data_IF_523525744388
#
_entry.id   IF_523525744388
#
_cell.length_a   1.000
_cell.length_b   1.000
_cell.length_c   1.000
_cell.angle_alpha   90.00
_cell.angle_beta   90.00
_cell.angle_gamma   90.00
#
_symmetry.space_group_name_H-M   'P 1'
#
loop_
_entity.id
_entity.type
_entity.pdbx_description
1 polymer ?
#
# COMPACT_ATOMS: atom_id res chain seq x y z
N UNK A 1 18.84 -15.16 11.60
CA UNK A 1 18.32 -13.88 10.76
C UNK A 1 17.17 -13.53 10.16
N UNK A 2 17.04 -12.20 10.11
CA UNK A 2 15.66 -12.10 9.54
C UNK A 2 15.07 -12.77 8.37
N UNK A 3 14.09 -13.36 8.34
CA UNK A 3 13.63 -14.13 7.20
C UNK A 3 12.58 -12.91 6.21
N UNK A 4 12.65 -12.29 5.17
CA UNK A 4 11.86 -11.54 4.43
C UNK A 4 10.25 -11.88 4.41
N UNK A 5 9.83 -13.25 4.49
CA UNK A 5 8.31 -13.41 4.47
C UNK A 5 7.68 -13.31 5.91
N UNK A 6 8.74 -12.55 6.80
CA UNK A 6 7.80 -11.73 8.27
C UNK A 6 7.64 -10.20 8.31
N UNK A 7 8.08 -9.81 6.34
CA UNK A 7 7.83 -8.26 5.91
C UNK A 7 7.24 -8.45 4.72
N UNK A 8 7.74 -9.31 3.85
CA UNK A 8 6.83 -9.11 2.50
C UNK A 8 6.19 -11.03 2.15
N UNK A 9 5.54 -10.80 1.29
CA UNK A 9 5.17 -12.06 0.73
C UNK A 9 4.92 -11.69 -1.03
N UNK A 10 5.73 -11.94 -1.63
CA UNK A 10 5.36 -11.71 -3.42
C UNK A 10 3.93 -12.56 -3.68
N UNK A 11 3.16 -12.00 -4.38
CA UNK A 11 2.38 -12.78 -4.88
C UNK A 11 1.83 -13.01 -6.06
N UNK A 12 1.53 -13.98 -6.78
CA UNK A 12 1.75 -14.55 -8.03
C UNK A 12 0.03 -14.54 -8.05
N UNK A 13 -0.54 -12.74 -8.27
CA UNK A 13 -1.83 -12.28 -8.78
C UNK A 13 -1.74 -12.58 -9.99
N UNK A 14 -2.93 -12.64 -11.11
CA UNK A 14 -3.21 -12.77 -12.21
C UNK A 14 -4.18 -11.08 -12.64
N UNK A 15 -3.58 -9.98 -12.87
CA UNK A 15 -4.61 -9.30 -13.34
C UNK A 15 -3.90 -8.06 -14.38
N UNK A 16 -5.04 -7.35 -15.23
CA UNK A 16 -5.23 -6.56 -16.02
C UNK A 16 -4.49 -4.98 -15.91
N UNK A 17 -2.69 -5.17 -15.52
CA UNK A 17 -2.29 -3.36 -15.21
C UNK A 17 -2.91 -2.47 -16.50
N UNK A 18 -2.78 -2.18 -17.23
CA UNK A 18 -3.57 -1.04 -18.05
C UNK A 18 -5.06 -1.26 -18.14
N UNK A 19 -6.16 -2.32 -17.98
CA UNK A 19 -6.93 -1.70 -17.52
C UNK A 19 -7.29 -1.55 -16.27
N UNK A 20 -6.61 -2.11 -14.82
CA UNK A 20 -6.53 -1.52 -13.87
C UNK A 20 -6.32 -0.07 -13.70
N UNK A 21 -5.17 0.50 -14.52
CA UNK A 21 -4.71 1.99 -14.46
C UNK A 21 -5.77 3.04 -15.25
N UNK A 22 -6.50 2.21 -16.51
CA UNK A 22 -7.56 2.69 -16.59
C UNK A 22 -8.89 3.24 -16.04
N UNK A 23 -8.97 2.25 -15.44
CA UNK A 23 -10.29 1.84 -14.02
C UNK A 23 -9.95 3.26 -13.08
N UNK A 24 -8.49 3.16 -12.96
CA UNK A 24 -8.23 4.43 -11.40
C UNK A 24 -8.19 5.68 -11.79
N UNK A 25 -7.58 5.63 -13.28
CA UNK A 25 -7.64 6.81 -13.30
C UNK A 25 -9.58 8.15 -13.88
N UNK A 26 -10.29 6.74 -13.62
CA UNK A 26 -11.60 7.65 -13.66
C UNK A 26 -12.24 8.24 -12.63
N UNK A 27 -11.45 7.89 -11.33
CA UNK A 27 -12.01 8.63 -10.16
C UNK A 27 -10.90 10.05 -9.87
N UNK A 28 -11.80 10.55 -9.38
CA UNK A 28 -11.53 12.00 -8.69
C UNK A 28 -9.87 11.63 -7.50
N UNK A 29 -8.67 12.08 -7.92
CA UNK A 29 -7.69 12.68 -6.88
C UNK A 29 -8.49 13.30 -5.89
N UNK A 30 -8.54 13.31 -4.69
CA UNK A 30 -8.76 13.78 -3.33
C UNK A 30 -7.05 13.94 -2.85
N UNK A 31 -6.70 15.25 -2.86
CA UNK A 31 -5.21 15.43 -2.32
C UNK A 31 -5.06 15.77 -0.63
N UNK A 32 -4.73 14.75 -0.40
CA UNK A 32 -4.84 14.89 1.27
C UNK A 32 -3.32 15.28 1.53
N UNK A 33 -2.99 16.47 1.88
CA UNK A 33 -2.64 17.21 2.87
C UNK A 33 -2.14 16.47 3.96
N UNK A 34 -0.86 15.91 4.43
CA UNK A 34 -1.21 15.16 5.83
C UNK A 34 -0.69 16.30 7.13
N UNK A 35 -1.05 17.74 6.81
CA UNK A 35 -1.12 18.92 7.32
C UNK A 35 -2.90 18.79 7.60
N UNK A 36 -3.54 18.10 6.90
CA UNK A 36 -5.02 18.27 7.08
C UNK A 36 -5.80 17.63 7.86
N UNK A 37 -4.81 16.32 8.70
CA UNK A 37 -5.49 15.62 9.32
C UNK A 37 -5.61 15.99 11.06
N UNK A 38 -7.01 16.20 11.23
CA UNK A 38 -7.74 17.23 12.39
C UNK A 38 -7.28 16.37 13.38
N UNK A 39 -6.73 14.81 12.88
CA UNK A 39 -6.82 14.01 14.97
C UNK A 39 -5.34 13.57 14.70
N UNK A 40 -4.40 14.68 14.45
CA UNK A 40 -3.09 14.39 14.80
C UNK A 40 -2.58 15.18 15.65
N UNK A 41 -1.90 14.68 16.65
CA UNK A 41 -1.00 15.70 17.54
C UNK A 41 0.09 16.62 17.20
N UNK A 42 -0.18 17.70 17.39
CA UNK A 42 0.47 19.02 17.10
C UNK A 42 1.88 18.55 16.92
N UNK A 43 2.21 17.66 18.33
CA UNK A 43 3.78 17.18 17.71
C UNK A 43 3.93 16.35 16.98
N UNK A 44 2.90 15.57 16.44
CA UNK A 44 3.27 14.67 15.54
C UNK A 44 3.18 14.97 14.22
N UNK A 45 2.45 16.03 14.12
CA UNK A 45 2.10 17.15 12.85
C UNK A 45 4.09 18.20 12.99
N UNK A 46 3.85 18.35 13.48
CA UNK A 46 5.52 18.94 13.70
C UNK A 46 6.66 18.18 13.01
N UNK A 47 6.89 16.93 14.02
CA UNK A 47 7.98 15.75 13.17
C UNK A 47 7.79 15.19 12.30
N UNK A 48 6.07 15.73 11.21
CA UNK A 48 6.00 15.30 9.94
C UNK A 48 6.34 16.83 9.04
N UNK A 49 6.05 17.82 9.44
CA UNK A 49 6.37 19.36 8.74
C UNK A 49 7.39 19.66 8.44
N UNK A 50 8.49 19.44 9.52
CA UNK A 50 9.91 20.07 9.39
C UNK A 50 10.63 18.84 8.11
N UNK A 51 9.99 18.29 7.38
CA UNK A 51 10.75 18.05 6.39
C UNK A 51 9.74 18.54 5.28
N UNK A 52 10.15 19.50 4.09
CA UNK A 52 9.16 19.25 3.15
C UNK A 52 8.21 18.56 2.30
N UNK A 53 8.62 16.87 2.71
CA UNK A 53 9.15 16.18 2.42
C UNK A 53 8.04 15.23 2.14
N UNK A 54 6.33 15.57 2.08
CA UNK A 54 5.10 14.78 2.38
C UNK A 54 4.09 15.47 1.91
N UNK A 55 4.36 15.20 0.83
CA UNK A 55 2.62 15.45 -0.07
C UNK A 55 2.71 14.55 -0.75
N UNK A 56 1.72 13.31 0.06
CA UNK A 56 1.40 12.03 -0.15
C UNK A 56 0.19 12.16 -0.62
N UNK A 57 -0.39 12.00 -1.91
CA UNK A 57 -1.28 11.76 -2.49
C UNK A 57 -2.54 10.72 -2.42
N UNK A 58 -3.39 10.66 -1.58
CA UNK A 58 -4.42 10.06 -1.80
C UNK A 58 -5.52 10.04 -2.00
N UNK A 59 -5.30 9.12 -3.38
CA UNK A 59 -6.93 8.40 -4.26
C UNK A 59 -7.76 7.76 -2.95
N UNK A 60 -8.83 8.22 -2.01
CA UNK A 60 -9.97 7.42 -2.10
C UNK A 60 -10.48 7.39 -2.98
N UNK A 61 -10.35 6.11 -3.95
CA UNK A 61 -12.16 5.97 -4.85
C UNK A 61 -12.82 5.81 -3.69
N UNK A 62 -13.82 6.37 -4.35
CA UNK A 62 -15.52 6.11 -3.92
C UNK A 62 -15.88 4.54 -4.79
N UNK A 63 -15.02 3.69 -3.81
CA UNK A 63 -15.58 2.43 -4.51
C UNK A 63 -16.89 2.30 -4.75
N UNK A 64 -17.22 1.91 -5.86
CA UNK A 64 -18.90 1.41 -6.23
C UNK A 64 -18.47 -0.10 -6.16
N UNK A 65 -19.25 -1.35 -5.20
CA UNK A 65 -19.07 -2.65 -5.54
C UNK A 65 -19.22 -3.13 -6.55
N UNK A 66 -20.46 -2.73 -7.19
CA UNK A 66 -21.44 -3.49 -8.26
C UNK A 66 -20.76 -2.93 -9.65
N UNK A 67 -19.50 -2.07 -10.06
CA UNK A 67 -18.76 -2.20 -11.35
C UNK A 67 -18.22 -2.86 -12.00
N UNK A 68 -18.32 -3.44 -12.84
CA UNK A 68 -17.45 -4.75 -13.92
C UNK A 68 -16.34 -3.87 -14.29
N UNK A 69 -15.35 -3.78 -12.87
CA UNK A 69 -14.21 -2.95 -13.35
C UNK A 69 -12.51 -3.96 -12.77
N UNK A 70 -11.45 -3.92 -13.39
CA UNK A 70 -10.92 -4.94 -12.92
C UNK A 70 -10.00 -4.38 -11.43
N UNK A 71 -10.51 -3.31 -10.90
CA UNK A 71 -10.68 -2.41 -9.81
C UNK A 71 -11.37 -3.63 -9.15
N UNK A 72 -12.84 -3.46 -9.12
CA UNK A 72 -14.02 -4.65 -8.44
C UNK A 72 -13.63 -5.59 -8.31
N UNK A 73 -13.18 -6.39 -9.31
CA UNK A 73 -12.76 -7.77 -9.72
C UNK A 73 -11.56 -7.94 -8.23
N UNK A 74 -10.61 -7.41 -8.46
CA UNK A 74 -9.26 -7.62 -7.45
C UNK A 74 -9.44 -7.32 -6.37
N UNK A 75 -10.77 -6.10 -6.09
CA UNK A 75 -10.76 -5.91 -4.38
C UNK A 75 -11.83 -6.64 -3.63
N UNK A 76 -12.95 -7.29 -4.65
CA UNK A 76 -14.07 -8.64 -4.55
C UNK A 76 -13.59 -9.69 -4.29
N UNK A 77 -12.18 -9.80 -5.21
CA UNK A 77 -11.44 -11.22 -4.99
C UNK A 77 -10.79 -11.67 -3.60
N UNK A 78 -10.29 -10.49 -3.20
CA UNK A 78 -9.24 -10.20 -1.78
C UNK A 78 -10.34 -10.30 -0.52
N UNK A 79 -11.67 -9.54 -1.15
CA UNK A 79 -12.57 -9.60 0.12
C UNK A 79 -13.19 -11.07 0.48
N UNK A 80 -13.50 -11.80 -0.64
CA UNK A 80 -13.97 -12.96 -0.63
C UNK A 80 -12.63 -14.18 -0.04
N UNK A 81 -12.01 -14.02 -0.56
CA UNK A 81 -10.60 -14.30 -0.07
C UNK A 81 -10.14 -14.63 1.37
N UNK A 82 -9.94 -13.12 1.66
CA UNK A 82 -9.87 -13.50 2.90
C UNK A 82 -10.98 -13.28 4.21
N UNK A 83 -11.79 -13.25 3.74
CA UNK A 83 -13.45 -12.98 4.77
C UNK A 83 -12.86 -11.91 5.16
N UNK A 84 -12.70 -10.35 4.88
CA UNK A 84 -12.18 -9.15 5.57
C UNK A 84 -12.91 -8.17 4.88
N UNK A 85 -13.22 -7.14 5.29
CA UNK A 85 -13.35 -5.65 5.55
C UNK A 85 -12.26 -5.12 4.18
N UNK A 86 -11.81 -4.67 3.10
CA UNK A 86 -10.70 -4.37 1.96
C UNK A 86 -11.54 -2.87 1.79
N UNK A 87 -10.53 -1.69 1.72
CA UNK A 87 -10.50 -0.69 1.23
C UNK A 87 -9.24 -0.08 0.71
N UNK A 88 -10.05 -0.21 -0.51
CA UNK A 88 -8.99 0.71 -1.71
C UNK A 88 -8.16 1.64 -1.31
N UNK A 89 -6.94 2.29 -1.67
CA UNK A 89 -6.11 3.72 -1.92
C UNK A 89 -5.21 3.24 -2.85
N UNK A 90 -5.28 4.61 -3.40
CA UNK A 90 -4.29 4.75 -4.48
C UNK A 90 -3.45 5.79 -3.93
N UNK A 91 -2.18 5.44 -3.57
CA UNK A 91 -0.98 6.20 -2.79
C UNK A 91 -0.21 7.06 -4.47
N UNK A 92 0.13 7.82 -4.34
CA UNK A 92 1.30 8.41 -5.68
C UNK A 92 2.20 9.32 -4.34
N UNK A 93 3.68 8.57 -4.83
CA UNK A 93 4.61 9.53 -4.31
C UNK A 93 5.66 10.30 -5.14
N UNK A 94 5.51 11.26 -4.83
CA UNK A 94 6.25 11.87 -5.55
C UNK A 94 7.81 12.00 -6.13
N UNK A 95 8.55 12.04 -7.69
CA UNK A 95 9.83 12.02 -7.10
C UNK A 95 10.52 12.72 -6.27
N UNK A 96 11.70 12.45 -6.01
CA UNK A 96 12.73 13.19 -4.90
C UNK A 96 12.16 13.29 -3.69
N UNK A 97 10.71 13.00 -3.44
CA UNK A 97 10.22 12.35 -1.90
C UNK A 97 10.47 11.28 -0.94
N UNK A 98 10.89 11.22 0.04
CA UNK A 98 11.10 10.22 0.76
C UNK A 98 9.73 10.05 2.32
N UNK A 99 9.37 9.08 2.12
CA UNK A 99 8.06 8.73 3.26
C UNK A 99 9.35 8.13 4.46
N UNK A 100 9.63 8.53 5.25
CA UNK A 100 10.37 8.43 7.02
C UNK A 100 10.01 7.14 7.10
N UNK A 101 10.53 7.06 8.38
CA UNK A 101 10.09 5.45 9.33
C UNK A 101 8.86 5.35 9.52
N UNK A 102 7.70 4.30 9.17
CA UNK A 102 6.97 5.14 9.88
C UNK A 102 5.64 3.32 10.64
N UNK A 103 5.21 3.26 11.33
CA UNK A 103 4.49 2.04 10.83
C UNK A 103 2.55 2.56 10.08
N UNK A 104 2.18 1.83 9.99
CA UNK A 104 0.91 2.62 9.02
C UNK A 104 -0.33 3.04 10.15
N UNK A 105 -0.57 1.98 11.29
CA UNK A 105 -1.73 1.95 11.78
C UNK A 105 -1.70 0.31 12.96
N UNK A 106 -1.59 1.13 14.47
CA UNK A 106 -1.78 -0.79 14.85
C UNK A 106 -3.65 -0.92 14.85
N UNK A 107 -4.17 -0.20 13.65
CA UNK A 107 -5.53 -0.76 13.42
C UNK A 107 -5.65 -1.39 11.69
N UNK A 108 -4.33 -1.41 11.48
CA UNK A 108 -4.57 -1.73 9.64
C UNK A 108 -3.03 -2.73 9.87
N UNK A 109 -2.93 -3.91 10.24
CA UNK A 109 -1.22 -4.64 10.33
C UNK A 109 -1.42 -4.97 9.05
N UNK A 110 -1.58 -5.11 8.07
CA UNK A 110 -1.75 -5.47 6.82
C UNK A 110 -2.43 -5.04 5.31
N UNK A 111 -1.59 -4.79 4.42
CA UNK A 111 -1.70 -4.52 2.99
C UNK A 111 -1.58 -5.54 2.08
N UNK A 112 -2.69 -5.44 1.15
CA UNK A 112 -1.80 -6.16 -0.71
C UNK A 112 -1.58 -4.81 -1.44
N UNK A 113 -0.65 -5.35 -2.24
CA UNK A 113 0.11 -3.63 -2.72
C UNK A 113 0.37 -4.03 -4.06
N UNK A 114 -0.04 -3.22 -4.97
CA UNK A 114 0.12 -3.15 -6.57
C UNK A 114 0.77 -2.35 -6.85
N UNK A 115 2.20 -2.48 -7.16
CA UNK A 115 2.80 -1.39 -7.93
C UNK A 115 2.30 -0.92 -9.60
N UNK A 116 1.97 0.45 -9.86
CA UNK A 116 0.85 0.78 -10.92
C UNK A 116 2.06 1.08 -11.99
N UNK A 117 3.17 1.32 -11.60
CA UNK A 117 3.76 2.25 -12.56
C UNK A 117 5.48 1.62 -12.58
N UNK A 118 6.30 1.97 -13.45
CA UNK A 118 7.57 1.72 -13.62
C UNK A 118 8.92 2.34 -12.13
N UNK A 119 8.19 3.54 -11.82
CA UNK A 119 8.67 3.83 -10.27
C UNK A 119 9.00 2.80 -9.36
N UNK A 120 10.06 1.70 -9.21
CA UNK A 120 10.37 1.10 -8.51
C UNK A 120 11.47 1.00 -7.21
N UNK A 121 10.68 1.81 -6.32
CA UNK A 121 11.61 1.97 -5.38
C UNK A 121 11.47 0.86 -4.07
N UNK A 122 12.17 0.44 -3.43
CA UNK A 122 12.35 -0.76 -2.84
C UNK A 122 11.10 -0.34 -1.04
N UNK A 123 10.37 -0.87 -0.37
CA UNK A 123 10.21 -0.67 0.64
C UNK A 123 11.33 -0.88 1.61
N UNK A 124 11.72 -0.32 2.59
CA UNK A 124 13.02 -0.35 3.51
C UNK A 124 12.35 -0.47 4.93
N UNK A 125 12.86 -2.06 5.36
CA UNK A 125 11.85 -2.33 6.61
C UNK A 125 13.30 -1.67 7.32
N UNK A 126 13.01 -1.57 8.68
CA UNK A 126 14.22 -0.69 9.62
C UNK A 126 14.95 -1.98 10.24
N UNK A 127 14.36 -4.08 10.19
CA UNK A 127 15.02 -4.85 11.20
C UNK A 127 15.83 -5.29 9.96
N UNK A 128 15.60 -5.86 8.81
CA UNK A 128 15.55 -6.06 7.55
C UNK A 128 16.53 -5.48 6.47
N UNK A 129 16.09 -4.12 5.97
CA UNK A 129 16.50 -3.45 4.77
C UNK A 129 15.66 -3.51 3.41
N UNK A 130 15.79 -3.57 2.51
CA UNK A 130 15.25 -3.18 1.11
C UNK A 130 15.09 -3.87 0.03
N UNK A 131 13.22 -4.41 0.00
CA UNK A 131 12.77 -5.35 -0.55
C UNK A 131 12.11 -5.00 -1.63
N UNK A 132 12.15 -5.52 -2.55
CA UNK A 132 11.34 -4.89 -4.20
C UNK A 132 10.09 -5.63 -4.40
N UNK A 133 9.44 -5.18 -5.01
CA UNK A 133 8.23 -6.11 -5.31
C UNK A 133 7.39 -5.02 -6.19
N UNK A 134 6.53 -6.53 -6.94
CA UNK A 134 5.82 -6.09 -7.74
C UNK A 134 4.26 -6.05 -7.17
N UNK A 135 3.82 -7.42 -6.92
CA UNK A 135 2.54 -7.68 -6.36
C UNK A 135 3.09 -7.91 -5.21
N UNK A 136 2.52 -7.52 -4.14
CA UNK A 136 2.64 -8.49 -2.41
C UNK A 136 1.84 -8.33 -1.02
N UNK A 137 1.57 -8.56 -0.59
CA UNK A 137 1.20 -8.95 1.06
C UNK A 137 2.73 -8.28 1.73
N UNK A 138 2.37 -6.81 2.20
CA UNK A 138 2.89 -6.34 3.17
C UNK A 138 2.86 -6.62 5.08
N UNK A 139 3.35 -6.63 5.72
CA UNK A 139 3.71 -6.36 6.86
C UNK A 139 4.37 -4.71 7.71
N UNK A 140 2.27 -3.85 7.43
CA UNK A 140 2.99 -2.28 7.31
C UNK A 140 2.90 -1.80 9.15
N UNK A 141 2.85 -3.32 9.86
CA UNK A 141 2.97 -3.04 11.55
C UNK A 141 4.26 -3.04 11.46
N UNK A 142 5.09 -3.33 10.72
CA UNK A 142 6.54 -3.15 10.77
C UNK A 142 7.36 -1.81 10.44
N UNK A 143 7.91 -1.00 11.18
CA UNK A 143 9.03 0.02 10.72
C UNK A 143 9.17 -0.47 9.48
N UNK A 144 8.62 0.68 8.59
CA UNK A 144 8.91 0.96 7.37
C UNK A 144 9.34 2.25 6.80
N UNK A 145 10.07 2.51 5.34
CA UNK A 145 10.18 3.55 4.93
C UNK A 145 10.20 3.49 3.29
N UNK A 146 10.10 4.49 2.50
CA UNK A 146 9.91 4.72 1.33
C UNK A 146 10.97 5.45 0.40
N UNK A 147 12.35 5.17 0.18
CA UNK A 147 13.20 6.04 -0.30
C UNK A 147 12.78 7.09 -1.33
N UNK A 148 13.48 8.28 -1.49
CA UNK A 148 13.24 9.02 -2.70
C UNK A 148 13.87 8.45 -3.86
N UNK A 149 12.80 8.64 -4.72
CA UNK A 149 13.54 8.19 -6.39
C UNK A 149 13.08 9.35 -7.47
N UNK A 150 14.03 9.32 -8.26
CA UNK A 150 13.86 9.85 -9.83
C UNK A 150 12.48 9.73 -10.75
N UNK A 151 11.31 9.04 -10.35
CA UNK A 151 10.15 8.87 -10.79
C UNK A 151 8.92 8.90 -9.54
N UNK A 152 8.20 9.46 -10.04
CA UNK A 152 6.53 8.90 -9.67
C UNK A 152 6.16 7.56 -8.51
N UNK A 153 6.33 7.06 -7.93
CA UNK A 153 5.93 5.79 -7.59
C UNK A 153 4.42 6.03 -7.80
N UNK A 154 3.44 5.44 -8.04
CA UNK A 154 1.98 4.53 -7.96
C UNK A 154 1.66 3.63 -7.51
N UNK A 155 0.36 3.12 -6.11
CA UNK A 155 0.82 2.59 -5.43
C UNK A 155 -1.10 2.26 -5.42
N UNK A 156 -1.32 1.17 -6.05
CA UNK A 156 -2.96 0.61 -5.45
C UNK A 156 -2.53 -0.42 -3.80
N UNK A 157 -2.73 0.21 -3.15
CA UNK A 157 -2.86 -0.69 -1.68
C UNK A 157 -4.21 -1.02 -1.26
N UNK A 158 -4.52 -2.33 -1.06
CA UNK A 158 -5.95 -2.83 -0.40
C UNK A 158 -5.67 -2.92 0.97
N UNK A 159 -6.24 -1.92 1.83
CA UNK A 159 -6.34 -1.83 3.18
C UNK A 159 -6.71 -3.13 3.70
N UNK A 160 -6.49 -3.82 5.06
CA UNK A 160 -7.27 -4.84 5.97
C UNK A 160 -6.84 -4.42 7.17
N UNK A 161 -8.02 -4.79 7.81
CA UNK A 161 -8.19 -3.71 9.33
C UNK A 161 -8.05 -4.51 10.50
N UNK A 162 -8.94 -5.97 10.00
CA UNK A 162 -9.45 -7.16 10.83
C UNK A 162 -8.83 -8.32 10.72
N UNK A 163 -8.08 -8.37 10.15
CA UNK A 163 -6.86 -9.49 10.00
C UNK A 163 -5.16 -8.99 10.36
N UNK A 164 -4.38 -9.74 11.31
CA UNK A 164 -2.97 -10.00 11.19
C UNK A 164 -2.31 -10.14 9.51
N UNK A 165 -1.35 -9.62 8.89
CA UNK A 165 -0.44 -9.90 8.37
C UNK A 165 0.02 -11.82 8.59
N UNK A 166 0.29 -12.43 9.41
CA UNK A 166 0.15 -14.00 8.84
C UNK A 166 -1.00 -14.54 9.06
N UNK A 167 -2.45 -14.31 9.63
CA UNK A 167 -3.59 -14.80 9.41
C UNK A 167 -4.04 -14.53 7.58
N UNK A 168 -3.39 -13.24 7.00
CA UNK A 168 -3.33 -12.79 5.33
C UNK A 168 -2.35 -13.57 4.66
N UNK A 169 -1.93 -13.79 5.25
CA UNK A 169 -0.28 -14.71 4.86
C UNK A 169 -1.02 -16.20 4.48
N UNK A 170 -1.52 -16.92 5.16
CA UNK A 170 -1.98 -18.16 5.40
C UNK A 170 -2.95 -18.38 4.58
N UNK A 171 -3.97 -17.92 4.33
CA UNK A 171 -5.38 -17.54 3.72
C UNK A 171 -4.64 -17.38 1.85
N UNK A 172 -3.25 -16.57 1.81
CA UNK A 172 -2.64 -16.04 0.69
C UNK A 172 -1.95 -17.39 0.31
N UNK A 173 -1.56 -18.13 0.92
CA UNK A 173 -0.74 -19.23 0.88
C UNK A 173 -0.59 -20.01 -0.71
N UNK A 174 -1.26 -19.92 -1.22
CA UNK A 174 -1.69 -20.60 -2.56
C UNK A 174 -0.74 -19.92 -3.77
N UNK A 175 -0.68 -18.46 -3.86
CA UNK A 175 -0.63 -17.19 -4.72
C UNK A 175 1.30 -16.73 -3.67
N UNK A 176 1.71 -17.28 -2.94
CA UNK A 176 2.83 -16.55 -2.09
C UNK A 176 4.04 -17.80 -2.94
N UNK A 177 4.83 -16.74 -4.25
CA UNK A 177 6.08 -16.99 -4.53
C UNK A 177 7.10 -17.72 -3.40
N UNK A 178 7.12 -19.09 -3.73
CA UNK A 178 8.62 -19.57 -2.89
C UNK A 178 9.76 -19.16 -4.07
N UNK A 179 10.25 -18.58 -3.31
CA UNK A 179 11.71 -17.82 -3.20
C UNK A 179 12.85 -19.28 -3.13
#
# INVERSE_FOLDING_TARGET
MANENNYICHLNFNFNLDVLKNDLSKHKLSYYSLRDRDNWSDEYKAKWLDKEVNIRHRKTTGFIEDEDTELSRIVNYFKKKLNSEIKPVVTVQRKNTELPYHRDSDVMPASINFLLGDGYAPITFKDYGDIKYKTALVNISQYHKVKPQDKERQLLKLCIYDKTFEECKELLSEYIQSN
#
